data_IF_352983206408
#
_entry.id   IF_352983206408
#
_cell.length_a   1.000
_cell.length_b   1.000
_cell.length_c   1.000
_cell.angle_alpha   90.00
_cell.angle_beta   90.00
_cell.angle_gamma   90.00
#
_symmetry.space_group_name_H-M   'P 1'
#
loop_
_entity.id
_entity.type
_entity.pdbx_description
1 polymer ?
#
# COMPACT_ATOMS: atom_id res chain seq x y z
N UNK A 1 -41.38 -9.49 12.19
CA UNK A 1 -40.72 -8.22 12.01
C UNK A 1 -38.67 -8.38 13.04
N UNK A 2 -39.05 -8.64 13.96
CA UNK A 2 -37.68 -8.73 14.78
C UNK A 2 -36.49 -9.47 14.67
N UNK A 3 -37.28 -10.98 14.19
CA UNK A 3 -36.49 -11.99 13.41
C UNK A 3 -35.34 -11.56 12.23
N UNK A 4 -36.11 -10.95 10.98
CA UNK A 4 -35.49 -10.88 10.09
C UNK A 4 -33.87 -9.20 9.78
N UNK A 5 -34.56 -8.63 11.41
CA UNK A 5 -33.83 -7.60 11.78
C UNK A 5 -32.52 -8.16 12.36
N UNK A 6 -32.59 -8.96 13.41
CA UNK A 6 -31.29 -9.99 13.70
C UNK A 6 -30.78 -10.33 12.65
N UNK A 7 -31.30 -11.34 12.01
CA UNK A 7 -30.22 -11.98 10.75
C UNK A 7 -29.43 -11.32 10.32
N UNK A 8 -30.26 -9.69 9.51
CA UNK A 8 -29.41 -8.50 8.67
C UNK A 8 -28.49 -8.67 9.59
N UNK A 9 -28.58 -8.50 10.77
CA UNK A 9 -27.61 -7.63 11.91
C UNK A 9 -26.68 -8.27 11.78
N UNK A 10 -26.68 -9.93 12.11
CA UNK A 10 -25.91 -10.65 11.86
C UNK A 10 -25.11 -11.16 11.27
N UNK A 11 -25.56 -10.64 9.85
CA UNK A 11 -24.59 -11.52 8.61
C UNK A 11 -24.41 -9.85 8.18
N UNK A 12 -24.46 -8.76 8.23
CA UNK A 12 -23.63 -7.31 8.25
C UNK A 12 -22.71 -7.77 8.83
N UNK A 13 -22.88 -8.03 10.47
CA UNK A 13 -21.16 -8.05 11.78
C UNK A 13 -20.23 -8.80 11.03
N UNK A 14 -20.72 -10.25 10.22
CA UNK A 14 -19.90 -11.26 10.02
C UNK A 14 -19.29 -11.12 8.83
N UNK A 15 -19.65 -10.07 7.66
CA UNK A 15 -18.97 -9.59 7.23
C UNK A 15 -17.98 -8.91 6.89
N UNK A 16 -17.91 -7.73 8.37
CA UNK A 16 -17.26 -6.75 9.12
C UNK A 16 -15.96 -7.40 9.55
N UNK A 17 -16.39 -8.77 10.20
CA UNK A 17 -15.31 -8.91 11.13
C UNK A 17 -14.49 -10.04 10.04
N UNK A 18 -14.94 -10.78 9.19
CA UNK A 18 -14.46 -11.47 7.97
C UNK A 18 -13.34 -10.33 7.42
N UNK A 19 -13.93 -9.17 6.83
CA UNK A 19 -13.04 -8.37 6.47
C UNK A 19 -11.76 -7.60 7.26
N UNK A 20 -12.06 -7.72 8.32
CA UNK A 20 -11.24 -7.01 9.29
C UNK A 20 -10.52 -8.13 9.52
N UNK A 21 -10.24 -9.15 10.14
CA UNK A 21 -9.67 -10.56 10.22
C UNK A 21 -8.75 -11.00 8.74
N UNK A 22 -9.53 -10.81 7.73
CA UNK A 22 -8.81 -11.22 6.46
C UNK A 22 -7.36 -10.03 6.55
N UNK A 23 -7.92 -8.56 6.32
CA UNK A 23 -7.44 -7.34 6.29
C UNK A 23 -5.85 -7.60 7.05
N UNK A 24 -6.51 -7.69 8.70
CA UNK A 24 -5.07 -8.09 9.54
C UNK A 24 -4.19 -9.34 9.28
N UNK A 25 -4.82 -10.51 9.11
CA UNK A 25 -3.67 -11.43 8.35
C UNK A 25 -2.55 -11.41 7.41
N UNK A 26 -3.62 -10.74 6.24
CA UNK A 26 -2.66 -9.76 5.32
C UNK A 26 -1.55 -8.92 5.85
N UNK A 27 -2.35 -7.81 6.48
CA UNK A 27 -0.48 -6.93 7.27
C UNK A 27 0.03 -7.49 7.97
N UNK A 28 -0.12 -8.72 8.92
CA UNK A 28 0.67 -9.36 9.38
C UNK A 28 1.83 -10.08 8.46
N UNK A 29 1.16 -10.87 7.31
CA UNK A 29 1.84 -10.69 5.94
C UNK A 29 2.76 -10.36 5.93
N UNK A 30 2.52 -9.25 5.49
CA UNK A 30 3.25 -8.05 4.43
C UNK A 30 4.40 -7.58 5.48
N UNK A 31 3.88 -7.15 7.32
CA UNK A 31 5.05 -6.86 7.91
C UNK A 31 5.71 -8.28 7.79
N UNK A 32 6.07 -9.29 7.80
CA UNK A 32 6.80 -10.33 7.89
C UNK A 32 7.39 -10.90 6.87
N UNK A 33 7.06 -10.42 5.51
CA UNK A 33 7.39 -10.65 4.85
C UNK A 33 8.68 -9.36 4.34
N UNK A 34 8.06 -8.58 4.87
CA UNK A 34 9.34 -7.36 4.53
C UNK A 34 10.79 -7.45 5.41
N UNK A 35 10.63 -8.15 6.47
CA UNK A 35 11.76 -8.65 7.40
C UNK A 35 12.42 -9.69 6.55
N UNK A 36 12.20 -10.78 6.05
CA UNK A 36 13.00 -11.47 5.20
C UNK A 36 13.68 -11.43 3.96
N UNK A 37 12.99 -9.81 3.15
CA UNK A 37 13.48 -9.48 1.76
C UNK A 37 14.61 -7.95 2.30
N UNK A 38 14.68 -7.43 3.27
CA UNK A 38 15.67 -6.31 3.55
C UNK A 38 16.88 -6.59 3.98
N UNK A 39 16.82 -7.63 4.43
CA UNK A 39 18.55 -7.95 4.65
C UNK A 39 19.59 -8.16 3.19
N UNK A 40 18.91 -7.96 2.17
CA UNK A 40 19.67 -7.91 0.67
C UNK A 40 19.79 -6.51 -0.22
N UNK A 41 18.76 -5.59 0.38
CA UNK A 41 18.11 -4.92 -0.58
C UNK A 41 18.65 -3.51 -0.13
N UNK A 42 19.35 -3.71 0.95
CA UNK A 42 19.65 -1.65 1.32
C UNK A 42 21.03 -1.55 0.79
N UNK A 43 21.47 -2.12 -0.29
CA UNK A 43 22.42 -1.63 -1.23
C UNK A 43 22.41 -1.67 -2.89
N UNK A 44 21.03 -1.36 -3.03
CA UNK A 44 20.87 -1.30 -4.79
C UNK A 44 20.42 -0.04 -4.85
N UNK A 45 20.87 0.65 -5.78
CA UNK A 45 20.49 2.41 -6.24
C UNK A 45 19.41 2.63 -6.38
N UNK A 46 18.76 3.75 -6.69
CA UNK A 46 17.72 4.57 -6.36
C UNK A 46 17.06 3.20 -7.45
N UNK A 47 15.97 2.74 -7.04
CA UNK A 47 14.60 2.25 -8.13
C UNK A 47 14.25 2.99 -9.00
N UNK A 48 13.68 4.18 -8.48
CA UNK A 48 12.40 5.58 -9.01
C UNK A 48 13.92 6.12 -9.59
N UNK A 49 14.10 6.34 -10.86
CA UNK A 49 15.04 7.09 -11.81
C UNK A 49 14.50 8.71 -11.30
N UNK A 50 15.58 9.18 -11.39
CA UNK A 50 15.43 11.37 -11.11
C UNK A 50 14.79 11.81 -11.90
N UNK A 51 14.21 11.20 -13.33
CA UNK A 51 13.28 11.60 -14.70
C UNK A 51 12.06 10.50 -14.60
N UNK A 52 11.57 9.81 -13.48
CA UNK A 52 10.17 9.39 -13.86
C UNK A 52 9.14 10.31 -13.13
N UNK A 53 7.98 10.31 -14.22
CA UNK A 53 6.94 10.91 -13.50
C UNK A 53 6.00 10.97 -12.67
N UNK A 54 5.23 11.13 -12.07
CA UNK A 54 4.22 10.81 -11.33
C UNK A 54 2.85 9.80 -12.37
N UNK A 55 2.88 10.31 -13.44
CA UNK A 55 1.77 9.89 -14.47
C UNK A 55 2.89 8.87 -15.07
N UNK A 56 4.08 8.47 -15.12
CA UNK A 56 4.74 7.25 -15.58
C UNK A 56 4.07 6.37 -14.70
N UNK A 57 4.09 6.69 -13.60
CA UNK A 57 4.15 5.72 -11.96
C UNK A 57 2.97 5.19 -11.51
N UNK A 58 1.72 6.13 -11.82
CA UNK A 58 0.70 6.09 -11.15
C UNK A 58 -0.68 5.73 -12.09
N UNK A 59 -0.02 6.33 -13.88
CA UNK A 59 -1.14 5.50 -14.56
C UNK A 59 -1.13 4.55 -15.18
N UNK A 60 -0.16 4.23 -14.61
CA UNK A 60 -0.62 1.91 -14.89
C UNK A 60 -0.63 1.48 -13.98
N UNK A 61 -1.55 0.57 -13.84
CA UNK A 61 -1.96 -0.52 -12.78
C UNK A 61 -0.98 -1.68 -13.03
N UNK A 62 0.03 -1.57 -13.72
CA UNK A 62 0.89 -2.66 -13.76
C UNK A 62 2.03 -2.96 -11.73
N UNK A 63 1.97 -3.96 -11.57
CA UNK A 63 3.14 -4.23 -10.63
C UNK A 63 4.37 -3.87 -10.70
N UNK A 64 4.88 -3.17 -9.88
CA UNK A 64 6.42 -2.91 -10.08
C UNK A 64 7.10 -3.95 -10.18
N UNK A 65 8.32 -3.71 -11.63
CA UNK A 65 9.48 -4.79 -11.80
C UNK A 65 10.23 -4.99 -10.40
N UNK A 66 10.23 -4.73 -9.57
CA UNK A 66 10.82 -5.18 -8.13
C UNK A 66 10.45 -3.55 -6.91
N UNK A 67 10.94 -4.56 -5.71
CA UNK A 67 9.64 -4.07 -4.85
C UNK A 67 10.65 -2.36 -4.46
N UNK A 68 9.73 -1.22 -4.48
CA UNK A 68 10.14 -0.10 -4.07
C UNK A 68 10.08 0.14 -2.86
N UNK A 69 11.24 0.31 -2.05
CA UNK A 69 11.38 0.78 -0.77
C UNK A 69 10.10 2.03 -0.27
N UNK A 70 9.56 1.65 1.03
CA UNK A 70 8.58 2.70 1.01
C UNK A 70 9.19 4.34 1.25
N UNK A 71 10.06 4.17 1.76
CA UNK A 71 11.12 5.68 1.84
C UNK A 71 11.26 6.31 0.69
N UNK A 72 12.01 5.29 -0.46
CA UNK A 72 12.31 5.67 -1.49
C UNK A 72 11.16 6.32 -2.09
N UNK A 73 9.33 5.77 -2.71
CA UNK A 73 8.61 6.19 -3.19
C UNK A 73 8.00 7.29 -1.99
N UNK A 74 8.14 7.58 -0.45
CA UNK A 74 7.78 8.68 0.00
C UNK A 74 9.15 10.06 -0.33
N UNK A 75 9.92 10.25 -0.47
CA UNK A 75 11.33 10.63 -1.11
C UNK A 75 10.69 11.64 -2.36
N UNK A 76 10.47 10.07 -2.96
CA UNK A 76 9.98 11.07 -4.69
C UNK A 76 8.96 11.60 -4.75
N UNK A 77 7.85 11.55 -3.97
CA UNK A 77 6.14 12.16 -3.64
C UNK A 77 6.39 13.60 -2.83
N UNK A 78 7.52 13.59 -2.52
CA UNK A 78 7.39 15.10 -1.48
C UNK A 78 8.41 15.30 -2.40
N UNK A 79 9.12 15.19 -3.52
CA UNK A 79 10.11 16.13 -4.46
C UNK A 79 9.38 16.24 -5.58
N UNK A 80 8.11 15.83 -6.12
CA UNK A 80 6.95 15.83 -7.19
C UNK A 80 6.15 17.39 -6.28
N UNK A 81 5.80 17.11 -5.05
CA UNK A 81 4.64 18.07 -4.60
C UNK A 81 5.58 19.67 -4.31
N UNK A 82 6.70 19.52 -4.33
CA UNK A 82 7.65 20.53 -4.42
C UNK A 82 7.95 21.41 -5.50
N UNK A 83 8.12 20.20 -6.37
CA UNK A 83 8.34 20.87 -7.64
C UNK A 83 6.81 21.63 -8.38
N UNK A 84 5.72 21.19 -8.20
CA UNK A 84 4.40 21.47 -8.74
C UNK A 84 3.84 22.43 -7.59
N UNK A 85 4.74 23.11 -6.92
CA UNK A 85 3.71 24.48 -5.66
C UNK A 85 2.83 24.03 -5.31
N UNK A 86 3.01 22.72 -4.51
CA UNK A 86 1.33 21.98 -3.76
C UNK A 86 1.57 22.15 -2.32
N UNK A 87 2.81 23.37 -1.88
CA UNK A 87 3.26 23.51 -0.26
C UNK A 87 3.03 24.92 -0.12
N UNK A 88 2.76 25.64 -1.42
CA UNK A 88 2.14 27.50 -1.48
C UNK A 88 1.32 27.80 -1.25
#
# INVERSE_FOLDING_TARGET
YFCIIQLYFSKHLHLITAGLLLWNQTRLQWIENGRSGDQTQQNRARRLGWNTSYESLLGSKQPFPQRIPLTEMVEFLVEIWDHEGLYD
#
